data_IF_753701506991
#
_entry.id   IF_753701506991
#
_cell.length_a   1.000
_cell.length_b   1.000
_cell.length_c   1.000
_cell.angle_alpha   90.00
_cell.angle_beta   90.00
_cell.angle_gamma   90.00
#
_symmetry.space_group_name_H-M   'P 1'
#
loop_
_entity.id
_entity.type
_entity.pdbx_description
1 polymer ?
#
# COMPACT_ATOMS: atom_id res chain seq x y z
N UNK A 1 -10.93 0.16 -25.96
CA UNK A 1 -10.22 -0.92 -25.77
C UNK A 1 -9.16 -0.81 -25.08
N UNK A 2 -8.29 0.60 -25.17
CA UNK A 2 -7.38 0.85 -24.25
C UNK A 2 -7.38 0.19 -22.98
N UNK A 3 -8.21 0.49 -21.86
CA UNK A 3 -8.07 -0.09 -20.72
C UNK A 3 -8.17 -1.64 -20.36
N UNK A 4 -9.17 -2.29 -21.79
CA UNK A 4 -9.10 -3.74 -21.99
C UNK A 4 -7.79 -4.55 -22.11
N UNK A 5 -7.51 -3.81 -23.00
CA UNK A 5 -5.75 -4.39 -23.44
C UNK A 5 -4.25 -4.14 -22.43
N UNK A 6 -4.73 -2.72 -21.47
CA UNK A 6 -3.85 -2.99 -19.96
C UNK A 6 -4.34 -3.74 -19.32
N UNK A 7 -5.45 -3.93 -19.46
CA UNK A 7 -5.83 -4.89 -17.68
C UNK A 7 -6.06 -6.74 -18.24
N UNK A 8 -5.33 -6.64 -19.77
CA UNK A 8 -5.49 -8.09 -20.29
C UNK A 8 -2.96 -8.30 -19.59
N UNK A 9 -2.41 -7.35 -20.12
CA UNK A 9 -1.28 -7.64 -19.89
C UNK A 9 -0.81 -7.51 -18.11
N UNK A 10 -2.04 -6.74 -17.37
CA UNK A 10 -1.79 -6.93 -15.89
C UNK A 10 -1.68 -8.39 -15.36
N UNK A 11 -2.71 -9.10 -15.96
CA UNK A 11 -2.81 -10.61 -15.69
C UNK A 11 -1.64 -11.53 -15.75
N UNK A 12 -0.68 -11.24 -17.04
CA UNK A 12 0.29 -11.78 -17.24
C UNK A 12 1.18 -11.99 -16.61
N UNK A 13 1.48 -10.62 -15.41
CA UNK A 13 2.67 -10.20 -14.93
C UNK A 13 2.73 -10.72 -13.59
N UNK A 14 1.28 -10.89 -12.90
CA UNK A 14 1.00 -10.76 -11.15
C UNK A 14 1.37 -12.06 -10.92
N UNK A 15 1.51 -13.72 -11.68
CA UNK A 15 2.32 -14.68 -11.04
C UNK A 15 3.23 -14.71 -11.57
N UNK A 16 3.91 -14.48 -12.38
CA UNK A 16 5.40 -14.33 -12.51
C UNK A 16 6.23 -13.45 -11.91
N UNK A 17 5.65 -12.46 -11.34
CA UNK A 17 6.28 -11.58 -10.51
C UNK A 17 6.35 -12.45 -9.00
N UNK A 18 5.30 -12.64 -8.69
CA UNK A 18 4.76 -13.23 -7.08
C UNK A 18 6.29 -14.28 -7.08
N UNK A 19 6.15 -15.32 -8.53
CA UNK A 19 7.20 -16.27 -7.77
C UNK A 19 8.75 -15.61 -7.41
N UNK A 20 8.54 -14.86 -8.85
CA UNK A 20 10.48 -14.19 -8.56
C UNK A 20 11.10 -13.31 -7.28
N UNK A 21 9.57 -12.69 -6.94
CA UNK A 21 9.52 -12.15 -5.57
C UNK A 21 9.88 -12.90 -4.37
N UNK A 22 9.25 -13.74 -4.16
CA UNK A 22 9.25 -15.14 -3.30
C UNK A 22 10.74 -15.72 -3.11
N UNK A 23 11.53 -16.18 -4.65
CA UNK A 23 12.64 -16.31 -4.57
C UNK A 23 13.59 -15.07 -4.38
N UNK A 24 13.37 -14.00 -4.45
CA UNK A 24 13.97 -13.60 -3.98
C UNK A 24 13.96 -12.67 -2.51
N UNK A 25 13.29 -13.41 -1.77
CA UNK A 25 13.02 -13.08 -0.13
C UNK A 25 14.52 -12.99 0.59
N UNK A 26 14.96 -11.72 1.16
CA UNK A 26 16.13 -11.62 2.00
C UNK A 26 16.02 -12.21 2.62
N UNK A 27 16.70 -13.51 3.40
CA UNK A 27 17.10 -13.79 4.55
C UNK A 27 16.35 -13.33 5.39
N UNK A 28 16.14 -13.49 6.62
CA UNK A 28 15.53 -12.85 7.59
C UNK A 28 16.63 -12.71 9.13
N UNK A 29 17.19 -11.54 9.39
CA UNK A 29 18.66 -11.31 9.97
C UNK A 29 18.31 -12.66 10.97
N UNK A 30 19.34 -13.12 11.37
CA UNK A 30 19.59 -14.21 12.14
C UNK A 30 19.98 -13.78 13.70
N UNK A 31 18.63 -13.93 14.64
CA UNK A 31 18.52 -13.28 16.13
C UNK A 31 19.27 -14.00 17.00
N UNK A 32 20.53 -15.08 16.93
CA UNK A 32 21.56 -15.51 17.20
C UNK A 32 22.72 -14.28 17.05
N UNK A 33 23.01 -13.89 15.51
CA UNK A 33 23.68 -13.06 15.60
C UNK A 33 23.66 -11.78 16.73
N UNK A 34 22.75 -11.81 17.10
CA UNK A 34 22.63 -10.33 17.95
C UNK A 34 23.13 -10.87 19.33
N UNK A 35 23.48 -11.52 19.68
CA UNK A 35 24.30 -11.61 21.29
C UNK A 35 26.19 -11.81 20.51
N UNK A 36 26.15 -11.77 19.58
CA UNK A 36 27.90 -12.07 18.91
C UNK A 36 27.65 -10.13 18.75
N UNK A 37 26.99 -9.54 18.28
CA UNK A 37 27.31 -8.02 17.84
C UNK A 37 28.07 -8.05 16.75
N UNK A 38 28.73 -8.76 15.89
CA UNK A 38 29.19 -8.28 14.84
C UNK A 38 29.26 -7.12 13.95
N UNK A 39 30.65 -6.85 13.44
CA UNK A 39 30.50 -6.18 12.88
C UNK A 39 29.84 -5.91 11.34
N UNK A 40 29.47 -6.86 10.77
CA UNK A 40 28.98 -7.94 9.84
C UNK A 40 27.71 -7.53 9.88
N UNK A 41 27.27 -8.12 10.85
CA UNK A 41 25.45 -8.15 11.16
C UNK A 41 25.14 -6.41 11.51
N UNK A 42 25.92 -5.73 11.91
CA UNK A 42 25.53 -4.48 12.08
C UNK A 42 25.69 -3.85 10.52
N UNK A 43 26.43 -4.16 10.16
CA UNK A 43 26.48 -3.68 8.30
C UNK A 43 24.83 -4.44 7.49
N UNK A 44 24.47 -5.69 7.88
CA UNK A 44 23.44 -6.01 7.31
C UNK A 44 21.73 -5.38 7.98
N UNK A 45 22.29 -5.38 9.17
CA UNK A 45 21.23 -4.29 9.98
C UNK A 45 20.65 -3.17 9.31
N UNK A 46 21.47 -2.34 8.98
CA UNK A 46 21.84 -1.06 8.73
C UNK A 46 21.42 -1.12 7.18
N UNK A 47 21.69 -1.83 6.22
CA UNK A 47 21.23 -2.15 5.32
C UNK A 47 19.39 -2.25 5.09
N UNK A 48 19.02 -3.40 6.15
CA UNK A 48 17.44 -3.35 6.02
C UNK A 48 17.13 -2.05 6.32
N UNK A 49 17.09 -1.80 7.79
CA UNK A 49 17.24 -0.19 8.34
C UNK A 49 16.51 0.41 7.30
N UNK A 50 18.10 0.66 6.55
CA UNK A 50 18.06 2.13 5.59
C UNK A 50 16.80 1.36 4.57
N UNK A 51 16.47 0.53 4.26
CA UNK A 51 15.69 0.06 3.41
C UNK A 51 14.67 0.48 3.62
N UNK A 52 13.71 0.03 4.85
CA UNK A 52 12.70 0.33 5.87
C UNK A 52 12.36 1.88 5.81
N UNK A 53 13.33 2.73 6.03
CA UNK A 53 13.64 4.02 6.59
C UNK A 53 13.45 5.09 4.99
N UNK A 54 13.78 4.23 3.99
CA UNK A 54 14.08 5.19 2.79
C UNK A 54 12.64 5.16 2.18
N UNK A 55 11.72 4.06 2.25
CA UNK A 55 10.51 3.51 2.18
C UNK A 55 9.25 4.69 2.61
N UNK A 56 9.82 5.09 2.95
CA UNK A 56 8.35 6.74 4.18
C UNK A 56 8.27 7.59 3.16
N UNK A 57 9.60 8.17 2.72
CA UNK A 57 9.29 9.23 1.71
C UNK A 57 8.31 9.07 0.68
N UNK A 58 9.33 7.51 -0.16
CA UNK A 58 8.18 7.05 -1.47
C UNK A 58 6.33 6.71 -1.04
N UNK A 59 6.69 6.06 0.07
CA UNK A 59 5.17 6.00 0.54
C UNK A 59 4.04 7.50 0.66
N UNK A 60 4.61 8.04 0.96
CA UNK A 60 3.87 9.57 1.51
C UNK A 60 4.17 10.35 0.49
N UNK A 61 4.74 10.25 -0.76
CA UNK A 61 4.70 10.55 -1.99
C UNK A 61 3.33 10.31 -2.88
N UNK A 62 3.38 8.92 -2.68
CA UNK A 62 2.40 8.20 -3.10
C UNK A 62 1.40 8.38 -2.72
N UNK A 63 0.59 8.58 -1.14
CA UNK A 63 -0.42 8.95 -0.86
C UNK A 63 -1.00 10.39 -1.45
N UNK A 64 0.29 11.50 -1.07
CA UNK A 64 -0.36 12.47 -1.35
C UNK A 64 -0.62 12.33 -2.96
N UNK A 65 -0.21 11.73 -3.85
CA UNK A 65 -0.40 11.88 -5.47
C UNK A 65 -2.01 10.97 -5.33
N UNK A 66 -1.89 10.13 -4.96
CA UNK A 66 -3.17 9.16 -4.91
C UNK A 66 -4.70 10.18 -4.34
N UNK A 67 -4.55 11.03 -2.99
CA UNK A 67 -5.73 11.45 -2.85
C UNK A 67 -5.91 12.64 -4.01
N UNK A 68 -4.87 13.23 -4.36
CA UNK A 68 -4.72 14.34 -5.40
C UNK A 68 -5.68 13.85 -6.82
N UNK A 69 -5.22 12.45 -7.05
CA UNK A 69 -5.73 12.34 -8.33
C UNK A 69 -6.92 11.65 -8.34
N UNK A 70 -7.68 11.26 -6.71
CA UNK A 70 -9.02 11.22 -5.94
C UNK A 70 -9.68 12.47 -6.66
N UNK A 71 -9.29 13.81 -5.83
CA UNK A 71 -9.96 14.46 -5.57
C UNK A 71 -10.27 15.25 -7.60
N UNK A 72 -9.08 15.24 -8.40
CA UNK A 72 -9.07 15.62 -9.55
C UNK A 72 -9.68 15.15 -10.05
N UNK A 73 -10.26 13.78 -9.79
CA UNK A 73 -10.98 12.75 -10.54
C UNK A 73 -12.47 12.95 -10.03
N UNK A 74 -12.58 13.44 -9.01
CA UNK A 74 -13.92 13.90 -8.46
C UNK A 74 -14.73 14.95 -8.93
N UNK A 75 -13.88 15.56 -9.19
CA UNK A 75 -14.26 17.28 -10.13
C UNK A 75 -14.73 17.22 -11.18
N UNK A 76 -13.54 16.08 -12.23
CA UNK A 76 -13.77 15.66 -13.36
C UNK A 76 -15.11 14.82 -13.46
N UNK A 77 -15.64 13.67 -12.35
CA UNK A 77 -16.99 13.28 -12.29
C UNK A 77 -17.84 14.10 -12.07
N UNK A 78 -17.97 15.01 -11.77
CA UNK A 78 -19.05 15.89 -11.82
C UNK A 78 -19.71 16.65 -12.84
N UNK A 79 -18.48 17.44 -13.17
CA UNK A 79 -18.45 18.00 -14.43
C UNK A 79 -19.63 17.39 -15.87
N UNK A 80 -18.49 15.53 -15.77
CA UNK A 80 -19.23 14.70 -16.54
C UNK A 80 -20.57 14.25 -16.31
N UNK A 81 -21.32 14.26 -15.00
CA UNK A 81 -22.49 14.09 -14.76
C UNK A 81 -23.35 15.08 -14.96
N UNK A 82 -22.82 16.50 -14.46
CA UNK A 82 -23.80 18.18 -15.24
C UNK A 82 -23.81 17.70 -16.70
N UNK A 83 -22.66 17.34 -17.76
CA UNK A 83 -23.07 16.82 -19.13
C UNK A 83 -24.30 15.82 -19.73
N UNK A 84 -24.11 14.96 -18.92
CA UNK A 84 -25.23 13.84 -19.19
C UNK A 84 -26.68 14.59 -18.86
N UNK A 85 -26.60 14.98 -17.76
CA UNK A 85 -28.19 16.17 -17.39
C UNK A 85 -28.42 17.00 -18.16
N UNK A 86 -27.31 17.41 -19.27
CA UNK A 86 -27.52 18.53 -20.14
C UNK A 86 -27.99 17.81 -21.62
N UNK A 87 -27.27 16.23 -21.80
CA UNK A 87 -27.71 15.75 -22.87
C UNK A 87 -29.43 14.87 -22.90
N UNK A 88 -29.46 14.78 -21.73
CA UNK A 88 -30.73 14.39 -21.28
C UNK A 88 -31.89 15.34 -21.08
N UNK A 89 -31.22 17.08 -20.68
CA UNK A 89 -32.34 17.93 -21.36
C UNK A 89 -32.44 17.87 -22.72
N UNK A 90 -31.54 17.78 -23.51
CA UNK A 90 -31.62 18.13 -24.63
C UNK A 90 -32.55 17.42 -25.39
N UNK A 91 -32.43 15.51 -25.14
CA UNK A 91 -33.42 14.83 -25.54
C UNK A 91 -34.73 15.27 -25.44
N UNK A 92 -35.14 15.42 -24.36
CA UNK A 92 -36.77 15.79 -24.05
C UNK A 92 -37.16 16.66 -24.72
N UNK A 93 -36.39 18.30 -25.53
CA UNK A 93 -37.03 18.87 -26.55
C UNK A 93 -36.04 18.31 -27.59
N UNK A 94 -36.10 17.37 -28.01
CA UNK A 94 -36.30 16.82 -29.36
C UNK A 94 -37.55 16.71 -29.73
N UNK A 95 -38.37 16.93 -30.73
CA UNK A 95 -39.68 16.40 -31.67
C UNK A 95 -39.33 15.08 -32.31
N UNK A 96 -38.10 14.64 -32.81
CA UNK A 96 -37.69 13.14 -33.39
C UNK A 96 -37.33 12.24 -32.43
N UNK A 97 -37.99 11.07 -32.45
CA UNK A 97 -38.34 9.72 -31.60
C UNK A 97 -36.67 9.12 -31.49
N UNK A 98 -35.99 9.24 -32.88
CA UNK A 98 -34.66 8.89 -32.68
C UNK A 98 -33.31 9.38 -31.99
N UNK A 99 -33.62 10.48 -32.48
CA UNK A 99 -32.57 11.76 -31.81
C UNK A 99 -33.07 11.37 -30.25
N UNK A 100 -33.71 11.89 -29.66
CA UNK A 100 -34.49 11.54 -28.64
C UNK A 100 -34.21 10.54 -27.49
N UNK A 101 -33.97 9.28 -28.88
CA UNK A 101 -33.33 7.80 -27.64
C UNK A 101 -31.95 7.83 -27.73
N UNK A 102 -31.15 8.59 -28.74
CA UNK A 102 -29.45 8.72 -29.08
C UNK A 102 -29.24 9.22 -27.27
N UNK A 103 -29.96 10.31 -27.48
CA UNK A 103 -29.30 11.03 -26.88
C UNK A 103 -29.48 10.94 -25.06
N UNK A 104 -30.86 10.27 -25.05
CA UNK A 104 -31.14 9.58 -23.13
C UNK A 104 -30.36 8.60 -22.87
N UNK A 105 -30.24 8.02 -23.86
CA UNK A 105 -28.91 6.04 -24.23
C UNK A 105 -27.60 7.05 -24.58
N UNK A 106 -27.25 7.51 -24.78
CA UNK A 106 -25.70 8.59 -24.21
C UNK A 106 -25.83 9.05 -22.89
N UNK A 107 -26.70 10.00 -22.32
CA UNK A 107 -26.27 10.35 -21.01
C UNK A 107 -26.91 9.15 -20.08
N UNK A 108 -27.24 8.40 -20.21
CA UNK A 108 -27.45 7.25 -19.54
C UNK A 108 -26.22 6.17 -19.23
N UNK A 109 -25.51 6.32 -20.20
CA UNK A 109 -24.27 5.63 -20.35
C UNK A 109 -23.20 6.15 -19.75
N UNK A 110 -23.03 7.25 -19.88
CA UNK A 110 -22.31 8.80 -19.51
C UNK A 110 -22.68 8.35 -17.52
N UNK A 111 -23.69 8.64 -17.27
CA UNK A 111 -23.77 8.40 -15.88
C UNK A 111 -23.26 7.12 -15.50
N UNK A 112 -23.62 6.03 -16.10
CA UNK A 112 -23.34 4.58 -15.53
C UNK A 112 -21.53 4.53 -15.71
N UNK A 113 -20.98 4.97 -16.66
CA UNK A 113 -19.28 5.61 -16.34
C UNK A 113 -18.94 6.28 -15.16
N UNK A 114 -19.72 6.86 -14.76
CA UNK A 114 -19.49 8.03 -13.82
C UNK A 114 -19.88 7.62 -12.55
N UNK A 115 -20.55 7.14 -12.50
CA UNK A 115 -21.01 5.80 -11.34
C UNK A 115 -20.16 5.29 -10.58
N UNK A 116 -19.04 4.18 -11.79
CA UNK A 116 -18.38 2.95 -12.09
C UNK A 116 -17.01 3.70 -11.77
N UNK A 117 -16.59 5.39 -11.81
CA UNK A 117 -15.84 6.39 -11.33
C UNK A 117 -15.57 5.95 -10.15
N UNK A 118 -16.65 6.73 -9.53
CA UNK A 118 -16.70 6.70 -7.69
C UNK A 118 -16.66 5.67 -7.05
N UNK A 119 -17.23 4.18 -7.39
CA UNK A 119 -17.11 3.11 -6.82
C UNK A 119 -15.06 2.85 -6.76
N UNK A 120 -14.56 3.18 -8.12
CA UNK A 120 -13.15 3.04 -8.02
C UNK A 120 -12.39 3.75 -7.23
N UNK A 121 -12.88 5.13 -6.87
CA UNK A 121 -12.11 6.34 -6.44
C UNK A 121 -12.55 6.58 -4.47
N UNK A 122 -13.14 5.26 -4.14
CA UNK A 122 -13.73 4.85 -2.94
C UNK A 122 -12.68 3.87 -2.70
N UNK A 123 -12.39 2.95 -3.75
CA UNK A 123 -11.62 1.62 -3.71
C UNK A 123 -9.92 2.20 -3.74
N UNK A 124 -9.50 2.85 -4.32
CA UNK A 124 -8.33 3.49 -4.30
C UNK A 124 -7.63 4.26 -3.19
N UNK A 125 -9.05 4.62 -2.04
CA UNK A 125 -8.23 5.17 -0.53
C UNK A 125 -8.25 3.51 0.44
N UNK A 126 -9.28 2.80 0.48
CA UNK A 126 -9.08 1.86 1.22
C UNK A 126 -8.26 0.79 0.83
N UNK A 127 -7.81 0.36 -0.46
CA UNK A 127 -6.52 -0.37 -0.84
C UNK A 127 -5.44 -0.01 -0.66
N UNK A 128 -4.89 1.37 -0.98
CA UNK A 128 -3.51 2.35 -0.82
C UNK A 128 -3.64 3.35 0.20
N UNK A 129 -4.64 4.21 0.39
CA UNK A 129 -4.53 5.43 1.28
C UNK A 129 -4.14 4.80 2.79
N UNK A 130 -5.05 4.14 3.07
CA UNK A 130 -5.42 3.44 4.87
C UNK A 130 -4.39 2.49 4.85
N UNK A 131 -3.91 1.52 4.08
CA UNK A 131 -2.76 0.58 4.39
C UNK A 131 -1.86 1.21 4.49
N UNK A 132 -1.26 1.83 3.66
CA UNK A 132 0.29 2.84 3.40
C UNK A 132 0.28 3.31 4.47
N UNK A 133 -0.88 4.73 4.87
CA UNK A 133 -0.99 4.78 5.97
C UNK A 133 -0.39 4.00 7.47
N UNK A 134 -1.18 3.01 7.59
CA UNK A 134 -1.03 2.20 8.95
C UNK A 134 0.81 1.64 8.83
N UNK A 135 0.84 1.43 7.83
CA UNK A 135 2.70 0.78 7.79
C UNK A 135 3.88 1.82 8.27
N UNK A 136 3.29 3.16 7.04
CA UNK A 136 4.14 4.25 8.03
C UNK A 136 3.95 4.58 9.63
N UNK A 137 2.40 4.86 10.56
CA UNK A 137 1.93 4.94 11.78
C UNK A 137 2.43 3.71 12.59
N UNK A 138 2.24 2.34 12.07
CA UNK A 138 2.24 1.34 12.84
C UNK A 138 3.52 0.48 12.99
N UNK A 139 4.18 0.61 11.58
CA UNK A 139 5.58 0.28 11.38
C UNK A 139 6.30 0.94 11.75
N UNK A 140 6.93 2.36 10.56
CA UNK A 140 8.20 2.90 10.52
C UNK A 140 8.37 3.41 11.82
N UNK A 141 7.17 4.49 12.32
CA UNK A 141 7.61 5.28 13.27
C UNK A 141 7.60 4.61 14.61
N UNK A 142 6.85 3.97 15.48
CA UNK A 142 7.65 3.28 16.05
C UNK A 142 8.46 2.51 15.84
N UNK A 143 9.19 1.70 15.05
CA UNK A 143 11.30 1.48 14.52
C UNK A 143 11.57 2.61 14.91
N UNK A 144 11.36 3.88 14.30
CA UNK A 144 12.10 5.06 14.74
C UNK A 144 12.76 5.27 16.13
N UNK A 145 11.63 5.06 16.96
CA UNK A 145 11.32 5.16 18.27
C UNK A 145 12.30 3.72 19.23
N UNK A 146 12.10 3.23 19.00
CA UNK A 146 13.20 1.51 18.91
C UNK A 146 14.38 1.54 19.06
N UNK A 147 14.41 2.19 17.63
CA UNK A 147 16.26 2.12 17.44
C UNK A 147 16.51 3.32 18.55
N UNK A 148 15.98 4.65 19.06
CA UNK A 148 16.52 5.18 19.71
C UNK A 148 17.02 5.05 21.17
N UNK A 149 16.16 3.98 21.63
CA UNK A 149 15.82 3.08 22.61
C UNK A 149 17.20 2.31 22.78
N UNK A 150 17.28 1.81 21.80
CA UNK A 150 18.49 0.88 21.58
C UNK A 150 19.62 1.66 22.13
N UNK A 151 19.95 2.56 20.59
CA UNK A 151 21.05 3.26 21.06
C UNK A 151 21.48 4.12 22.18
N UNK A 152 20.52 4.31 23.11
CA UNK A 152 20.43 4.79 24.53
C UNK A 152 20.75 3.83 24.91
N UNK A 153 20.81 2.01 24.54
CA UNK A 153 20.86 1.39 26.02
C UNK A 153 22.52 0.87 25.34
N UNK A 154 22.48 0.98 24.45
CA UNK A 154 23.98 0.99 24.39
C UNK A 154 25.02 1.77 24.35
N UNK A 155 24.77 2.87 24.31
CA UNK A 155 25.70 4.23 25.28
C UNK A 155 25.62 4.01 26.62
N UNK A 156 24.53 3.36 27.19
CA UNK A 156 24.56 2.92 28.80
C UNK A 156 25.58 2.01 28.88
N UNK A 157 25.59 1.04 28.38
CA UNK A 157 26.35 -0.02 28.41
C UNK A 157 27.58 0.10 28.19
N UNK A 158 27.33 1.17 27.36
CA UNK A 158 29.54 1.06 26.81
C UNK A 158 30.04 1.73 27.91
N UNK A 159 28.96 3.11 29.06
CA UNK A 159 29.71 3.80 29.88
C UNK A 159 29.96 3.03 30.81
N UNK A 160 29.00 2.28 31.65
CA UNK A 160 28.67 1.23 32.85
C UNK A 160 30.49 0.04 32.24
N UNK A 161 30.53 -0.06 31.18
CA UNK A 161 31.89 -1.06 30.61
C UNK A 161 33.00 -0.30 31.05
N UNK A 162 32.92 1.02 30.47
CA UNK A 162 34.33 2.26 30.77
C UNK A 162 34.52 1.88 31.79
N UNK A 163 33.55 2.63 32.79
CA UNK A 163 33.70 2.55 34.40
C UNK A 163 33.68 1.36 35.00
N UNK A 164 33.68 0.12 34.62
CA UNK A 164 34.60 -0.72 35.21
C UNK A 164 35.79 -0.78 34.75
N UNK A 165 36.20 -0.80 33.71
CA UNK A 165 37.44 -1.04 33.03
C UNK A 165 38.19 0.16 33.98
N UNK A 166 37.64 1.34 34.48
CA UNK A 166 38.66 2.47 34.63
C UNK A 166 39.17 1.90 36.14
N UNK A 167 38.28 0.87 37.18
CA UNK A 167 38.80 0.61 38.37
C UNK A 167 39.57 -0.87 38.23
N UNK A 168 40.71 -0.66 39.52
CA UNK A 168 41.61 -1.96 39.52
C UNK A 168 40.81 -2.43 40.58
N UNK A 169 41.11 -3.92 40.46
CA UNK A 169 40.66 -5.29 41.67
C UNK A 169 40.68 -5.03 42.64
N UNK A 170 40.78 -4.15 43.82
CA UNK A 170 41.06 -3.71 44.65
C UNK A 170 40.22 -2.14 45.22
N UNK A 171 40.26 -1.84 44.55
CA UNK A 171 39.53 -0.42 44.52
C UNK A 171 38.07 -0.37 44.57
N UNK A 172 37.48 0.29 46.11
CA UNK A 172 35.84 0.57 46.09
C UNK A 172 34.74 0.34 45.46
N UNK A 173 33.38 -0.05 45.17
CA UNK A 173 32.63 0.22 44.30
C UNK A 173 32.66 -0.75 42.94
N UNK A 174 33.99 -2.04 42.75
CA UNK A 174 34.19 -2.83 41.83
C UNK A 174 33.19 -3.41 41.49
N UNK A 175 32.77 -4.26 42.76
CA UNK A 175 31.74 -5.19 42.62
C UNK A 175 30.23 -4.47 42.03
N UNK A 176 29.48 -3.04 42.38
CA UNK A 176 28.36 -2.55 41.90
C UNK A 176 28.89 -1.83 40.59
N UNK A 177 30.10 -1.30 40.32
CA UNK A 177 30.30 -1.06 38.64
C UNK A 177 30.24 -2.35 37.92
N UNK A 178 30.97 -4.06 38.48
CA UNK A 178 30.60 -5.00 37.72
C UNK A 178 28.93 -5.36 37.65
N UNK A 179 27.86 -5.03 38.50
CA UNK A 179 26.60 -5.12 38.64
C UNK A 179 26.26 -4.62 37.64
N UNK A 180 26.20 -3.27 37.55
CA UNK A 180 26.30 -2.43 36.52
C UNK A 180 26.52 -2.63 34.89
N UNK A 181 27.47 -2.80 34.65
CA UNK A 181 27.57 -3.89 33.38
C UNK A 181 26.72 -4.55 33.22
N UNK A 182 26.41 -6.03 34.46
CA UNK A 182 25.89 -6.68 33.92
C UNK A 182 24.49 -6.48 33.32
N UNK A 183 23.71 -5.37 34.01
CA UNK A 183 22.56 -4.91 34.40
C UNK A 183 22.21 -4.03 32.82
N UNK A 184 22.90 -3.30 32.65
CA UNK A 184 23.10 -2.46 31.67
C UNK A 184 23.20 -3.34 29.77
N UNK A 185 24.03 -4.06 29.94
CA UNK A 185 24.10 -5.03 29.19
C UNK A 185 22.90 -6.10 28.29
N UNK A 186 22.38 -7.00 29.50
CA UNK A 186 21.23 -7.47 29.47
C UNK A 186 19.96 -6.37 29.11
N UNK A 187 19.67 -5.26 29.46
CA UNK A 187 19.12 -4.44 29.19
C UNK A 187 19.18 -4.04 27.53
N UNK A 188 20.39 -3.50 27.39
CA UNK A 188 20.82 -3.51 25.75
C UNK A 188 20.37 -4.48 24.85
N UNK A 189 20.79 -5.76 25.29
CA UNK A 189 20.22 -7.43 24.64
C UNK A 189 18.79 -7.34 24.39
N UNK A 190 18.49 -7.27 25.27
CA UNK A 190 16.78 -7.22 25.47
C UNK A 190 16.07 -6.25 24.18
N UNK A 191 16.70 -5.42 24.32
CA UNK A 191 16.23 -3.91 23.53
C UNK A 191 16.93 -4.00 21.98
N UNK A 192 17.77 -4.66 21.97
CA UNK A 192 18.03 -5.32 20.19
C UNK A 192 18.06 -6.39 19.83
N UNK A 193 17.71 -7.48 20.47
CA UNK A 193 16.51 -8.29 19.99
C UNK A 193 15.12 -7.95 19.53
N UNK A 194 14.52 -7.20 20.18
CA UNK A 194 13.13 -6.42 19.84
C UNK A 194 13.21 -5.70 18.97
N UNK A 195 13.79 -4.82 18.87
CA UNK A 195 14.55 -3.98 17.57
C UNK A 195 14.64 -4.85 16.05
N UNK A 196 15.34 -6.13 16.41
CA UNK A 196 15.55 -6.72 15.47
C UNK A 196 14.74 -7.89 15.03
N UNK A 197 13.68 -8.41 15.86
CA UNK A 197 12.40 -8.61 15.34
C UNK A 197 11.49 -8.01 14.81
N UNK A 198 11.44 -6.74 14.94
CA UNK A 198 11.03 -5.30 14.61
C UNK A 198 11.05 -5.15 13.12
N UNK A 199 12.42 -5.25 12.80
CA UNK A 199 12.99 -4.97 11.35
C UNK A 199 12.60 -6.08 10.44
N UNK A 200 12.41 -7.65 10.98
CA UNK A 200 12.63 -8.13 9.91
C UNK A 200 10.62 -8.82 9.92
N UNK A 201 9.77 -8.42 10.63
CA UNK A 201 8.61 -8.24 11.12
C UNK A 201 8.66 -7.20 9.21
N UNK A 202 8.96 -5.93 9.54
CA UNK A 202 8.54 -4.93 8.25
C UNK A 202 9.24 -5.26 7.29
N UNK A 203 10.64 -6.00 7.12
CA UNK A 203 11.04 -6.75 6.02
C UNK A 203 10.37 -7.57 5.18
N UNK A 204 9.52 -8.69 6.28
CA UNK A 204 8.51 -9.32 5.42
C UNK A 204 6.61 -8.35 5.11
N UNK A 205 6.15 -7.36 6.15
CA UNK A 205 5.15 -7.19 5.36
C UNK A 205 5.47 -5.96 4.31
N UNK A 206 6.62 -5.34 3.92
CA UNK A 206 6.72 -4.21 2.61
C UNK A 206 6.67 -5.58 1.75
N UNK A 207 7.19 -6.38 1.47
CA UNK A 207 6.96 -7.03 0.72
C UNK A 207 5.87 -7.86 0.40
N UNK A 208 4.94 -8.42 0.98
CA UNK A 208 3.70 -8.84 1.09
C UNK A 208 2.58 -8.18 0.64
N UNK A 209 2.39 -7.11 1.39
CA UNK A 209 1.25 -6.10 1.33
C UNK A 209 1.34 -5.50 0.42
N UNK A 210 2.29 -4.71 -0.02
CA UNK A 210 1.87 -3.85 -1.55
C UNK A 210 1.90 -4.62 -2.75
N UNK A 211 2.54 -5.93 -2.80
CA UNK A 211 2.04 -6.76 -4.00
C UNK A 211 0.31 -6.90 -3.43
N UNK A 212 0.05 -7.56 -2.73
CA UNK A 212 -1.61 -7.83 -2.44
C UNK A 212 -2.22 -6.51 -2.94
N UNK A 213 -2.10 -5.36 -2.45
CA UNK A 213 -2.59 -3.91 -2.78
C UNK A 213 -2.87 -4.09 -4.41
N UNK A 214 -1.80 -3.83 -5.00
CA UNK A 214 -1.54 -3.69 -6.27
C UNK A 214 -2.07 -4.76 -7.01
N UNK A 215 -1.91 -6.19 -6.52
CA UNK A 215 -3.05 -7.29 -7.36
C UNK A 215 -4.26 -6.78 -7.04
N UNK A 216 -4.62 -6.64 -6.11
CA UNK A 216 -5.99 -6.75 -5.68
C UNK A 216 -6.83 -5.06 -5.97
N UNK A 217 -5.98 -4.11 -6.24
CA UNK A 217 -6.46 -3.09 -7.10
C UNK A 217 -6.81 -3.77 -8.24
N UNK A 218 -5.68 -4.47 -9.46
CA UNK A 218 -5.95 -4.69 -10.54
C UNK A 218 -7.55 -5.11 -11.14
N UNK A 219 -7.76 -6.56 -9.77
CA UNK A 219 -8.80 -7.02 -9.61
C UNK A 219 -9.97 -6.19 -9.64
N UNK A 220 -10.65 -5.41 -8.93
CA UNK A 220 -11.39 -4.60 -8.49
C UNK A 220 -11.27 -3.54 -9.82
N UNK A 221 -10.57 -2.98 -10.53
CA UNK A 221 -10.75 -2.18 -11.77
C UNK A 221 -10.98 -3.34 -12.79
N UNK A 222 -10.34 -4.63 -12.69
CA UNK A 222 -11.17 -5.45 -13.96
C UNK A 222 -12.69 -5.81 -13.62
N UNK A 223 -13.20 -5.72 -12.59
CA UNK A 223 -14.67 -5.92 -12.12
C UNK A 223 -15.68 -5.31 -12.62
N UNK A 224 -14.92 -3.73 -12.22
CA UNK A 224 -15.26 -2.83 -12.38
C UNK A 224 -15.67 -2.66 -14.03
N UNK A 225 -14.73 -2.92 -14.96
CA UNK A 225 -15.02 -2.61 -16.63
C UNK A 225 -15.18 -3.81 -16.89
N UNK A 226 -15.35 -4.81 -16.61
CA UNK A 226 -16.29 -6.19 -16.27
C UNK A 226 -18.05 -5.89 -16.01
N UNK A 227 -18.42 -5.33 -15.33
CA UNK A 227 -19.74 -5.31 -14.88
C UNK A 227 -19.98 -4.20 -15.48
N UNK A 228 -19.55 -2.93 -16.05
CA UNK A 228 -20.11 -1.86 -17.08
C UNK A 228 -19.44 -2.43 -18.29
N UNK A 229 -19.39 -3.73 -18.74
CA UNK A 229 -19.24 -4.32 -20.23
C UNK A 229 -21.16 -5.38 -20.39
N UNK A 230 -20.60 -5.97 -19.03
CA UNK A 230 -21.78 -6.89 -19.03
C UNK A 230 -23.05 -6.06 -19.15
N UNK A 231 -23.45 -4.76 -18.33
CA UNK A 231 -24.05 -4.04 -18.17
C UNK A 231 -24.86 -3.71 -19.79
N UNK A 232 -23.75 -3.20 -20.58
CA UNK A 232 -24.05 -2.51 -22.03
C UNK A 232 -24.18 -3.88 -22.87
N UNK A 233 -24.14 -5.13 -23.17
CA UNK A 233 -24.83 -6.51 -23.67
C UNK A 233 -25.71 -7.35 -22.94
N UNK A 234 -26.47 -6.82 -21.77
CA UNK A 234 -27.97 -6.90 -21.31
C UNK A 234 -28.69 -6.07 -21.78
N UNK A 235 -28.59 -4.66 -22.49
CA UNK A 235 -29.11 -3.89 -23.02
C UNK A 235 -29.42 -3.63 -24.76
N UNK A 236 -27.98 -4.52 -25.06
CA UNK A 236 -28.11 -4.87 -26.95
C UNK A 236 -28.91 -5.48 -26.95
N UNK A 237 -29.06 -7.14 -26.03
CA UNK A 237 -30.07 -7.99 -26.34
C UNK A 237 -31.21 -7.54 -25.72
N UNK A 238 -31.78 -6.81 -24.73
CA UNK A 238 -33.62 -6.39 -24.65
C UNK A 238 -33.85 -5.46 -25.86
N UNK A 239 -32.93 -4.42 -26.47
CA UNK A 239 -33.37 -3.66 -28.02
C UNK A 239 -33.58 -5.26 -28.80
N UNK A 240 -32.71 -6.22 -29.22
CA UNK A 240 -33.05 -6.91 -30.12
C UNK A 240 -34.28 -7.95 -29.80
N UNK A 241 -34.76 -8.04 -28.63
CA UNK A 241 -36.42 -8.82 -28.60
C UNK A 241 -37.43 -8.21 -29.20
N UNK A 242 -37.17 -6.98 -28.55
CA UNK A 242 -37.99 -5.82 -29.01
C UNK A 242 -38.34 -5.66 -30.05
N UNK A 243 -37.32 -5.61 -31.14
CA UNK A 243 -37.35 -5.26 -32.54
C UNK A 243 -37.77 -6.93 -33.21
N UNK A 244 -37.77 -7.99 -32.60
CA UNK A 244 -38.23 -9.11 -33.31
C UNK A 244 -39.64 -9.01 -32.95
N UNK A 245 -40.46 -8.35 -31.96
CA UNK A 245 -41.98 -8.48 -31.47
C UNK A 245 -42.35 -7.30 -32.27
N UNK A 246 -41.86 -6.48 -33.08
CA UNK A 246 -42.19 -5.32 -33.57
C UNK A 246 -42.37 -5.51 -35.27
N UNK A 247 -41.78 -6.58 -35.75
CA UNK A 247 -41.47 -7.25 -37.37
C UNK A 247 -42.72 -8.34 -37.09
N UNK A 248 -43.47 -8.53 -36.16
CA UNK A 248 -44.48 -10.14 -36.40
C UNK A 248 -45.48 -9.47 -35.86
N UNK A 249 -46.31 -8.04 -35.90
CA UNK A 249 -47.32 -7.72 -35.39
C UNK A 249 -47.52 -6.56 -36.41
#
# INVERSE_FOLDING_TARGET
>A
MIYISALKGWKSIIPLTLITILKNMTTPLNLYLCLEDSPDFRKELSECENSIFGLEATIKSLIKLIRSSVELASEYTAKQLQFAEEFGNFAKQQPDSLIKTILSKYANSLQEIERSRKILQSHMYSMFVEPLEAFVKNGIIPLKEMKKVVEKASYDADSALAKYMGKRPRDAGIFEASLEVSETRKEFHNQYLDYVIKINELEAKKKFEFMEYVKDFGSNVHRIVILSSKLRNTERHGTSYERRYKIAS
#
